data_IF_233146394654
#
_entry.id   IF_233146394654
#
_cell.length_a   1.000
_cell.length_b   1.000
_cell.length_c   1.000
_cell.angle_alpha   90.00
_cell.angle_beta   90.00
_cell.angle_gamma   90.00
#
_symmetry.space_group_name_H-M   'P 1'
#
loop_
_entity.id
_entity.type
_entity.pdbx_description
1 polymer ?
#
# COMPACT_ATOMS: atom_id res chain seq x y z
N UNK A 1 -6.17 -18.05 -25.23
CA UNK A 1 -4.96 -16.74 -25.26
C UNK A 1 -4.56 -16.98 -24.13
N UNK A 2 -3.05 -17.37 -23.89
CA UNK A 2 -2.15 -17.13 -23.33
C UNK A 2 -1.94 -15.85 -22.66
N UNK A 3 -2.66 -15.50 -21.30
CA UNK A 3 -2.75 -13.79 -20.75
C UNK A 3 -1.32 -13.66 -19.97
N UNK A 4 -0.49 -13.03 -20.58
CA UNK A 4 1.05 -12.72 -20.13
C UNK A 4 0.62 -12.01 -18.63
N UNK A 5 0.86 -12.86 -17.82
CA UNK A 5 0.76 -11.94 -16.14
C UNK A 5 1.97 -11.37 -16.07
N UNK A 6 2.78 -11.25 -16.56
CA UNK A 6 3.21 -10.33 -15.92
C UNK A 6 3.19 -8.99 -15.08
N UNK A 7 4.50 -8.51 -14.23
CA UNK A 7 4.18 -7.87 -12.73
C UNK A 7 5.39 -6.81 -12.84
N UNK A 8 5.32 -5.89 -12.53
CA UNK A 8 6.56 -4.87 -11.96
C UNK A 8 6.04 -4.82 -10.18
N UNK A 9 7.28 -4.99 -9.69
CA UNK A 9 7.03 -5.27 -8.00
C UNK A 9 7.55 -3.73 -7.86
N UNK A 10 6.98 -2.93 -7.13
CA UNK A 10 7.43 -1.88 -6.73
C UNK A 10 7.57 -1.48 -4.90
N UNK A 11 8.73 -0.90 -4.66
CA UNK A 11 9.07 0.12 -3.30
C UNK A 11 9.80 1.08 -2.97
N UNK A 12 9.55 1.85 -2.09
CA UNK A 12 10.14 2.74 -1.74
C UNK A 12 11.12 2.33 -0.30
N UNK A 13 12.82 2.90 -0.44
CA UNK A 13 13.81 2.50 0.56
C UNK A 13 14.44 3.65 1.00
N UNK A 14 13.99 3.59 2.40
CA UNK A 14 14.47 4.89 3.30
C UNK A 14 14.85 4.06 4.65
N UNK A 15 16.34 3.50 5.21
CA UNK A 15 16.30 3.81 6.24
C UNK A 15 16.20 1.92 6.59
N UNK A 16 16.18 1.12 5.54
CA UNK A 16 15.50 0.08 5.89
C UNK A 16 16.54 -1.03 5.39
N UNK A 17 18.06 -0.70 5.65
CA UNK A 17 19.07 -1.68 5.44
C UNK A 17 18.87 -3.36 5.84
N UNK A 18 18.67 -3.18 7.07
CA UNK A 18 18.65 -4.03 7.83
C UNK A 18 17.45 -5.22 7.38
N UNK A 19 16.27 -4.74 6.87
CA UNK A 19 15.10 -5.68 6.60
C UNK A 19 15.22 -6.67 4.74
N UNK A 20 16.24 -5.70 4.14
CA UNK A 20 16.23 -5.74 2.68
C UNK A 20 16.76 -7.36 2.34
N UNK A 21 17.76 -8.00 2.96
CA UNK A 21 18.30 -9.57 2.61
C UNK A 21 16.70 -10.13 2.63
N UNK A 22 16.02 -10.33 3.68
CA UNK A 22 14.96 -10.96 3.79
C UNK A 22 13.63 -10.66 2.90
N UNK A 23 13.51 -9.14 2.65
CA UNK A 23 12.53 -8.79 1.77
C UNK A 23 13.18 -8.97 0.21
N UNK A 24 14.00 -8.83 -0.07
CA UNK A 24 14.47 -9.40 -1.19
C UNK A 24 14.04 -10.95 -2.06
N UNK A 25 14.65 -11.91 -0.69
CA UNK A 25 14.22 -13.29 -0.88
C UNK A 25 12.60 -13.38 -1.07
N UNK A 26 12.14 -12.90 -0.23
CA UNK A 26 10.42 -12.49 -0.45
C UNK A 26 9.88 -12.09 -2.02
N UNK A 27 10.32 -11.16 -1.75
CA UNK A 27 10.31 -10.35 -3.63
C UNK A 27 10.34 -11.60 -4.48
N UNK A 28 11.66 -12.42 -4.96
CA UNK A 28 11.93 -13.69 -5.75
C UNK A 28 10.64 -14.80 -5.52
N UNK A 29 10.45 -14.99 -4.71
CA UNK A 29 9.37 -16.28 -4.01
C UNK A 29 8.13 -15.55 -5.01
N UNK A 30 7.53 -14.31 -4.34
CA UNK A 30 6.57 -14.07 -5.20
C UNK A 30 6.43 -13.42 -6.31
N UNK A 31 7.59 -12.83 -6.84
CA UNK A 31 7.99 -12.58 -8.53
C UNK A 31 7.87 -14.10 -9.05
N UNK A 32 8.41 -15.33 -8.93
CA UNK A 32 7.59 -16.42 -9.49
C UNK A 32 6.47 -16.87 -9.83
N UNK A 33 5.43 -16.10 -9.08
CA UNK A 33 4.01 -16.49 -9.67
C UNK A 33 3.73 -16.15 -11.02
N UNK A 34 4.20 -15.05 -11.44
CA UNK A 34 4.03 -14.83 -12.70
C UNK A 34 4.97 -14.78 -13.81
N UNK A 35 4.32 -14.76 -15.17
CA UNK A 35 5.48 -15.26 -16.07
C UNK A 35 6.79 -14.89 -16.67
N UNK A 36 6.75 -13.44 -16.09
CA UNK A 36 7.91 -12.92 -15.87
C UNK A 36 7.66 -11.58 -14.56
N UNK A 37 8.61 -10.69 -14.28
CA UNK A 37 8.65 -9.83 -13.34
C UNK A 37 9.94 -8.57 -13.35
N UNK A 38 9.82 -7.73 -13.36
CA UNK A 38 10.98 -6.35 -12.96
C UNK A 38 10.68 -6.00 -11.45
N UNK A 39 11.52 -5.57 -10.75
CA UNK A 39 12.02 -4.86 -9.59
C UNK A 39 11.65 -3.95 -9.61
N UNK A 40 11.23 -2.94 -8.85
CA UNK A 40 11.51 -1.48 -9.26
C UNK A 40 11.82 -0.67 -7.71
N UNK A 41 12.95 0.34 -7.74
CA UNK A 41 12.95 0.54 -6.31
C UNK A 41 13.30 2.00 -6.70
N UNK A 42 12.31 2.79 -5.75
CA UNK A 42 12.81 4.20 -5.67
C UNK A 42 13.85 4.48 -4.02
N UNK A 43 15.02 4.63 -4.34
CA UNK A 43 15.66 4.69 -3.11
C UNK A 43 15.79 6.76 -3.05
N UNK A 44 15.39 6.59 -1.20
CA UNK A 44 15.67 8.18 -0.88
C UNK A 44 16.96 7.99 0.08
N UNK A 45 17.19 9.60 0.28
CA UNK A 45 19.07 9.33 1.24
C UNK A 45 18.34 8.60 2.83
N UNK A 46 19.08 7.55 2.79
CA UNK A 46 19.42 6.97 4.01
C UNK A 46 20.77 7.39 4.86
N UNK A 47 20.58 6.79 6.13
CA UNK A 47 21.65 6.91 7.05
C UNK A 47 22.19 5.57 7.31
N UNK A 48 21.67 4.37 6.94
CA UNK A 48 22.03 3.26 7.17
C UNK A 48 22.95 2.42 6.11
N UNK A 49 22.82 1.24 5.77
CA UNK A 49 23.27 0.94 4.85
C UNK A 49 22.26 0.34 3.37
N UNK A 50 21.39 0.88 3.91
CA UNK A 50 19.97 1.03 2.68
C UNK A 50 20.39 0.83 1.20
N UNK A 51 21.34 1.91 1.28
CA UNK A 51 22.25 1.73 -0.44
C UNK A 51 23.11 0.82 -0.83
N UNK A 52 23.84 0.71 0.07
CA UNK A 52 25.01 -0.34 -0.39
C UNK A 52 24.15 -1.81 -0.32
N UNK A 53 23.03 -2.10 0.37
CA UNK A 53 22.44 -3.46 0.34
C UNK A 53 21.86 -3.26 -1.19
N UNK A 54 20.60 -2.68 -1.58
CA UNK A 54 20.28 -2.35 -2.88
C UNK A 54 21.28 -2.57 -4.45
N UNK A 55 22.55 -1.90 -4.03
CA UNK A 55 23.62 -1.78 -5.34
C UNK A 55 24.09 -3.24 -4.89
N UNK A 56 24.31 -3.65 -4.55
CA UNK A 56 24.82 -5.12 -4.21
C UNK A 56 23.78 -6.15 -4.51
N UNK A 57 22.77 -6.33 -4.26
CA UNK A 57 21.22 -6.79 -4.96
C UNK A 57 21.22 -6.78 -6.58
N UNK A 58 21.49 -5.64 -7.01
CA UNK A 58 21.36 -5.04 -8.39
C UNK A 58 22.43 -5.54 -9.00
N UNK A 59 23.93 -6.20 -8.29
CA UNK A 59 24.84 -6.97 -9.31
C UNK A 59 24.55 -8.15 -9.32
N UNK A 60 23.57 -8.76 -8.63
CA UNK A 60 23.39 -10.25 -8.95
C UNK A 60 21.89 -10.42 -9.71
N UNK A 61 20.90 -9.34 -9.13
CA UNK A 61 19.50 -9.73 -9.81
C UNK A 61 19.68 -8.62 -10.90
N UNK A 62 19.74 -8.64 -12.16
CA UNK A 62 19.46 -7.88 -13.39
C UNK A 62 17.95 -7.41 -13.31
N UNK A 63 16.84 -7.79 -13.19
CA UNK A 63 15.39 -7.93 -12.62
C UNK A 63 15.28 -6.54 -12.17
N UNK A 64 16.25 -5.91 -10.85
CA UNK A 64 15.90 -4.73 -10.01
C UNK A 64 16.40 -3.70 -11.08
N UNK A 65 15.57 -2.44 -11.03
CA UNK A 65 15.68 -1.11 -11.93
C UNK A 65 15.89 -0.75 -10.50
N UNK A 66 17.32 -0.12 -10.29
CA UNK A 66 17.34 0.69 -8.90
C UNK A 66 17.43 2.43 -9.47
N UNK A 67 16.17 3.08 -8.64
CA UNK A 67 16.78 4.52 -8.79
C UNK A 67 17.12 5.32 -7.63
N UNK A 68 17.80 6.22 -7.86
CA UNK A 68 18.61 7.06 -7.02
C UNK A 68 17.72 8.78 -6.95
N UNK A 69 17.38 8.70 -5.85
CA UNK A 69 16.65 10.20 -5.61
C UNK A 69 17.90 11.36 -5.49
N UNK A 70 18.24 12.20 -6.19
CA UNK A 70 18.82 13.11 -6.30
C UNK A 70 18.41 14.68 -5.68
N UNK A 71 17.30 14.15 -5.88
CA UNK A 71 16.63 15.59 -5.62
C UNK A 71 15.87 16.01 -4.26
N UNK A 72 16.06 17.20 -3.58
CA UNK A 72 15.45 17.86 -2.31
C UNK A 72 14.49 16.67 -1.81
N UNK A 73 14.73 16.50 -0.39
CA UNK A 73 13.21 15.89 0.12
C UNK A 73 12.40 16.87 0.50
N UNK A 74 10.80 16.72 0.64
CA UNK A 74 10.19 17.39 1.45
C UNK A 74 10.65 17.34 3.05
N UNK A 75 10.19 18.25 3.64
CA UNK A 75 10.14 18.08 5.36
C UNK A 75 8.98 17.23 5.85
N UNK A 76 7.83 16.79 4.61
CA UNK A 76 6.93 16.22 5.22
C UNK A 76 7.16 14.51 3.93
N UNK A 77 6.63 13.59 5.75
CA UNK A 77 7.45 12.35 5.28
C UNK A 77 6.63 11.65 4.19
N UNK A 78 5.07 11.92 4.24
CA UNK A 78 4.28 11.14 3.67
C UNK A 78 4.29 11.70 2.11
N UNK A 79 5.18 12.60 1.81
CA UNK A 79 4.97 13.64 0.67
C UNK A 79 6.40 12.67 -0.07
N UNK A 80 7.46 12.80 0.50
CA UNK A 80 8.52 11.73 0.26
C UNK A 80 8.12 10.86 -0.15
N UNK A 81 7.42 9.76 0.73
CA UNK A 81 6.14 8.84 0.03
C UNK A 81 6.44 8.65 -0.82
N UNK A 82 4.90 9.64 -1.33
CA UNK A 82 4.14 9.51 -2.38
C UNK A 82 4.98 10.17 -3.77
N UNK A 83 5.87 10.65 -3.75
CA UNK A 83 7.37 11.07 -4.68
C UNK A 83 7.83 9.44 -4.88
N UNK A 84 8.41 8.95 -4.20
CA UNK A 84 9.00 7.62 -4.48
C UNK A 84 8.00 6.95 -5.31
N UNK A 85 6.15 6.44 -4.73
CA UNK A 85 5.39 5.55 -5.40
C UNK A 85 4.84 6.16 -6.49
N UNK A 86 4.80 7.19 -6.76
CA UNK A 86 4.66 7.86 -7.78
C UNK A 86 5.88 7.70 -9.01
N UNK A 87 7.05 7.99 -8.90
CA UNK A 87 8.14 7.41 -9.74
C UNK A 87 7.52 6.17 -9.95
N UNK A 88 7.64 5.21 -9.04
CA UNK A 88 7.39 3.95 -9.70
C UNK A 88 5.77 3.51 -10.38
N UNK A 89 4.45 4.27 -9.90
CA UNK A 89 3.37 4.37 -10.54
C UNK A 89 3.60 5.08 -11.97
N UNK A 90 4.27 5.93 -12.04
CA UNK A 90 4.61 6.22 -13.92
C UNK A 90 5.50 5.35 -14.35
N UNK A 91 6.48 4.89 -13.77
CA UNK A 91 6.79 3.62 -14.78
C UNK A 91 5.88 2.79 -15.07
N UNK A 92 5.37 2.14 -14.23
CA UNK A 92 4.20 1.15 -14.77
C UNK A 92 3.22 1.29 -15.49
N UNK A 93 2.67 2.84 -15.54
CA UNK A 93 1.49 3.49 -16.35
C UNK A 93 2.67 3.52 -17.93
N UNK A 94 3.63 4.31 -17.94
CA UNK A 94 4.37 4.21 -19.18
C UNK A 94 4.81 2.75 -20.03
N UNK A 95 4.40 1.52 -18.88
CA UNK A 95 4.82 -0.41 -19.91
C UNK A 95 3.29 -0.86 -19.34
N UNK A 96 2.32 -0.15 -19.24
CA UNK A 96 1.03 -0.66 -18.94
C UNK A 96 0.52 -2.32 -19.78
N UNK A 97 1.16 -1.65 -20.88
CA UNK A 97 0.82 -2.86 -21.86
C UNK A 97 1.84 -4.47 -21.08
N UNK A 98 2.50 -3.61 -20.91
CA UNK A 98 3.77 -5.10 -20.53
C UNK A 98 3.51 -6.14 -19.14
N UNK A 99 2.99 -4.78 -18.32
CA UNK A 99 2.66 -5.35 -16.78
C UNK A 99 0.97 -5.14 -16.72
N UNK A 100 0.69 -6.65 -16.67
CA UNK A 100 -1.01 -6.65 -16.34
C UNK A 100 -1.22 -6.34 -14.82
N UNK A 101 -0.13 -6.87 -13.69
CA UNK A 101 -0.15 -6.43 -12.37
C UNK A 101 0.92 -5.36 -12.17
N UNK A 102 0.64 -4.88 -10.99
CA UNK A 102 2.13 -4.03 -10.15
C UNK A 102 1.43 -4.69 -8.72
N UNK A 103 2.57 -4.40 -8.08
CA UNK A 103 2.33 -4.77 -6.63
C UNK A 103 3.53 -3.21 -6.41
N UNK A 104 2.56 -3.02 -4.97
CA UNK A 104 3.59 -2.16 -3.76
C UNK A 104 3.65 -2.48 -2.75
N UNK A 105 4.95 -2.22 -2.40
CA UNK A 105 5.39 -3.14 -0.86
C UNK A 105 6.45 -2.60 0.20
N UNK A 106 5.83 -1.87 1.34
CA UNK A 106 6.97 -1.62 1.82
C UNK A 106 8.15 -2.53 2.07
N UNK A 107 9.52 -2.05 1.97
CA UNK A 107 10.72 -2.64 1.99
C UNK A 107 11.23 -2.85 3.84
N UNK A 108 10.61 -3.25 4.77
CA UNK A 108 10.23 -2.91 6.62
C UNK A 108 10.27 -4.09 6.69
N UNK A 109 9.89 -4.56 8.44
CA UNK A 109 9.99 -5.45 9.15
C UNK A 109 9.12 -6.63 8.60
N UNK A 110 7.72 -5.78 8.28
CA UNK A 110 6.53 -6.25 7.90
C UNK A 110 6.47 -7.32 6.94
N UNK A 111 7.32 -6.94 5.81
CA UNK A 111 7.92 -7.78 4.59
C UNK A 111 8.40 -8.41 4.93
N UNK A 112 9.84 -8.34 5.59
CA UNK A 112 10.61 -9.36 6.13
C UNK A 112 9.93 -10.59 6.94
N UNK A 113 8.64 -10.78 7.22
CA UNK A 113 8.39 -12.60 8.10
C UNK A 113 8.49 -12.95 6.77
N UNK A 114 8.73 -14.48 7.35
CA UNK A 114 8.41 -15.72 6.16
C UNK A 114 6.91 -14.89 5.56
N UNK A 115 7.26 -14.98 4.42
CA UNK A 115 6.59 -15.26 3.14
C UNK A 115 5.82 -16.77 2.89
N UNK A 116 4.59 -16.63 2.85
CA UNK A 116 3.73 -17.87 2.26
C UNK A 116 3.29 -17.55 0.96
N UNK A 117 3.82 -17.15 -0.74
CA UNK A 117 3.55 -16.85 -1.41
C UNK A 117 2.51 -18.02 -2.41
N UNK A 118 1.99 -19.36 -1.72
CA UNK A 118 1.47 -20.52 -2.35
C UNK A 118 -0.20 -19.73 -2.43
N UNK A 119 -0.60 -19.00 -0.71
CA UNK A 119 -1.80 -18.48 -0.59
C UNK A 119 -2.05 -16.98 -1.72
N UNK A 120 -1.63 -16.59 -2.44
CA UNK A 120 -1.03 -15.77 -3.87
C UNK A 120 -1.86 -16.29 -5.03
N UNK A 121 -1.81 -17.70 -5.03
CA UNK A 121 -1.80 -18.26 -6.58
C UNK A 121 -3.17 -18.30 -6.71
N UNK A 122 -4.23 -18.09 -5.94
CA UNK A 122 -5.81 -18.78 -6.05
C UNK A 122 -6.59 -17.62 -6.28
N UNK A 123 -5.49 -16.15 -6.19
CA UNK A 123 -6.36 -14.59 -6.06
C UNK A 123 -6.04 -14.30 -7.61
N UNK A 124 -4.53 -14.14 -8.26
CA UNK A 124 -4.30 -14.34 -9.40
C UNK A 124 -5.20 -14.95 -10.26
N UNK A 125 -6.12 -16.00 -10.04
CA UNK A 125 -6.56 -16.68 -11.13
C UNK A 125 -8.08 -16.05 -10.64
N UNK A 126 -8.48 -15.03 -9.77
CA UNK A 126 -9.76 -14.47 -10.02
C UNK A 126 -10.31 -13.17 -10.71
N UNK A 127 -11.21 -12.29 -11.17
CA UNK A 127 -11.71 -11.38 -11.50
C UNK A 127 -12.31 -10.35 -10.85
N UNK A 128 -12.75 -10.99 -9.65
CA UNK A 128 -13.59 -10.30 -8.96
C UNK A 128 -13.10 -8.44 -8.22
N UNK A 129 -11.91 -8.31 -8.22
CA UNK A 129 -11.22 -7.65 -7.66
C UNK A 129 -9.58 -6.76 -8.24
N UNK A 130 -9.64 -5.59 -8.31
CA UNK A 130 -8.82 -5.29 -8.91
C UNK A 130 -7.71 -4.55 -7.89
N UNK A 131 -7.76 -4.43 -6.90
CA UNK A 131 -6.76 -4.56 -5.71
C UNK A 131 -7.30 -4.97 -4.38
N UNK A 132 -5.90 -5.55 -4.01
CA UNK A 132 -6.26 -6.75 -3.45
C UNK A 132 -4.84 -6.51 -2.14
N UNK A 133 -5.20 -6.21 -0.41
CA UNK A 133 -4.26 -6.05 0.21
C UNK A 133 -4.68 -7.20 1.04
N UNK A 134 -4.02 -7.52 1.98
CA UNK A 134 -4.05 -8.68 3.17
C UNK A 134 -3.80 -8.65 4.59
N UNK A 135 -4.37 -10.27 5.36
CA UNK A 135 -3.92 -9.75 7.05
C UNK A 135 -2.74 -9.34 7.01
N UNK A 136 -2.02 -9.33 8.18
CA UNK A 136 -0.54 -9.13 8.72
C UNK A 136 -0.97 -10.17 10.30
N UNK A 137 0.29 -11.01 10.40
CA UNK A 137 0.16 -10.87 11.79
C UNK A 137 1.11 -10.43 12.83
N UNK A 138 0.71 -10.33 13.89
CA UNK A 138 -0.46 -10.59 14.95
C UNK A 138 -2.05 -10.14 14.68
N UNK A 139 -1.54 -8.74 13.98
CA UNK A 139 -2.74 -8.03 13.58
C UNK A 139 -2.65 -7.03 12.79
N UNK A 140 -3.85 -6.17 12.38
CA UNK A 140 -3.76 -5.47 10.97
C UNK A 140 -3.17 -4.08 11.35
N UNK A 141 -2.51 -3.72 11.05
CA UNK A 141 -1.04 -2.70 11.39
C UNK A 141 -1.30 -1.50 10.77
N UNK A 142 -1.78 -1.47 9.45
CA UNK A 142 -1.89 -0.19 8.48
C UNK A 142 -3.17 0.68 8.89
N UNK A 143 -3.74 0.78 10.15
CA UNK A 143 -4.24 1.55 10.28
C UNK A 143 -5.18 2.92 9.61
N UNK A 144 -4.08 3.80 9.12
CA UNK A 144 -3.82 4.99 8.81
C UNK A 144 -4.06 5.01 7.39
N UNK A 145 -3.52 3.93 6.35
CA UNK A 145 -3.71 3.75 5.20
C UNK A 145 -5.49 3.41 5.11
N UNK A 146 -5.91 2.81 6.25
CA UNK A 146 -7.55 1.68 6.27
C UNK A 146 -8.34 2.86 5.77
N UNK A 147 -9.59 2.27 5.21
CA UNK A 147 -10.75 2.99 4.88
C UNK A 147 -12.09 1.84 4.74
N UNK A 148 -12.69 1.82 5.12
CA UNK A 148 -13.14 0.79 5.65
C UNK A 148 -15.05 1.27 6.06
N UNK A 149 -15.79 0.62 5.89
CA UNK A 149 -17.12 1.44 6.00
C UNK A 149 -17.70 0.49 7.48
N UNK A 150 -17.56 1.26 8.78
CA UNK A 150 -18.20 2.93 8.76
C UNK A 150 -16.83 3.72 9.00
N UNK A 151 -16.02 3.37 9.45
CA UNK A 151 -14.45 4.14 9.26
C UNK A 151 -13.97 4.34 7.53
N UNK A 152 -14.74 5.17 7.24
CA UNK A 152 -14.36 6.11 6.18
C UNK A 152 -13.52 6.51 5.47
N UNK A 153 -12.72 7.35 6.46
CA UNK A 153 -11.75 8.11 6.20
C UNK A 153 -10.39 8.00 7.45
N UNK A 154 -9.40 9.05 7.62
CA UNK A 154 -8.25 8.57 8.04
C UNK A 154 -8.47 9.09 9.71
N UNK A 155 -8.02 8.13 10.67
CA UNK A 155 -8.80 8.43 11.80
C UNK A 155 -7.57 9.43 12.51
N UNK A 156 -6.43 9.85 11.78
CA UNK A 156 -6.09 11.27 12.64
C UNK A 156 -6.75 12.50 12.30
N UNK A 157 -7.68 12.64 11.49
CA UNK A 157 -8.52 13.85 11.09
C UNK A 157 -9.57 13.96 11.92
N UNK A 158 -9.80 13.32 12.95
CA UNK A 158 -11.00 13.25 13.70
C UNK A 158 -10.49 13.26 15.50
N UNK A 159 -11.46 13.55 16.18
CA UNK A 159 -11.53 13.55 18.05
C UNK A 159 -10.95 12.22 17.91
N UNK A 160 -10.48 12.38 19.13
CA UNK A 160 -10.08 11.16 20.11
C UNK A 160 -8.83 9.88 19.21
N UNK A 161 -8.01 10.47 18.10
CA UNK A 161 -7.47 9.75 17.39
C UNK A 161 -6.64 8.38 17.66
N UNK A 162 -5.95 8.39 18.74
CA UNK A 162 -5.53 7.38 19.47
C UNK A 162 -6.76 5.90 19.96
N UNK A 163 -7.83 6.99 20.68
CA UNK A 163 -8.67 5.57 20.93
C UNK A 163 -9.20 5.17 19.39
N UNK A 164 -9.63 5.72 18.73
CA UNK A 164 -10.22 5.41 17.27
C UNK A 164 -9.38 4.14 16.40
N UNK A 165 -7.87 4.77 16.63
CA UNK A 165 -6.89 3.43 15.89
C UNK A 165 -7.31 2.09 16.58
N UNK A 166 -7.12 1.99 17.88
CA UNK A 166 -7.53 1.16 18.46
C UNK A 166 -9.07 0.11 18.36
N UNK A 167 -9.67 1.00 18.06
CA UNK A 167 -11.53 0.65 17.81
C UNK A 167 -11.44 0.19 16.51
N UNK A 168 -10.40 0.93 15.98
CA UNK A 168 -10.42 0.49 13.45
C UNK A 168 -9.64 -0.65 14.23
N UNK A 169 -8.51 -0.89 14.35
CA UNK A 169 -8.13 -2.22 14.31
C UNK A 169 -8.55 -3.42 14.91
N UNK A 170 -9.64 -3.48 16.18
CA UNK A 170 -10.21 -4.61 16.92
C UNK A 170 -11.39 -4.83 15.80
N UNK A 171 -11.92 -3.60 15.23
CA UNK A 171 -13.44 -4.05 14.44
C UNK A 171 -12.56 -4.55 12.95
N UNK A 172 -11.09 -3.86 12.51
CA UNK A 172 -10.76 -4.97 10.92
C UNK A 172 -9.95 -6.49 11.46
N UNK A 173 -9.60 -6.34 12.63
CA UNK A 173 -9.04 -8.16 13.01
C UNK A 173 -10.41 -9.16 13.19
N UNK A 174 -11.31 -8.24 13.61
CA UNK A 174 -12.65 -9.12 14.03
C UNK A 174 -13.44 -9.40 12.83
N UNK A 175 -13.61 -8.59 11.68
CA UNK A 175 -14.22 -8.75 10.36
C UNK A 175 -12.99 -9.71 9.84
N UNK A 176 -12.11 -9.72 9.44
CA UNK A 176 -11.03 -10.84 8.97
C UNK A 176 -11.02 -12.15 9.63
N UNK A 177 -10.99 -12.15 11.07
CA UNK A 177 -11.28 -13.29 11.72
C UNK A 177 -12.67 -14.49 11.49
N UNK A 178 -13.35 -13.76 10.98
CA UNK A 178 -15.15 -13.95 10.91
C UNK A 178 -15.34 -14.15 9.52
N UNK A 179 -14.44 -13.20 8.26
CA UNK A 179 -14.76 -13.82 6.74
C UNK A 179 -14.57 -15.39 6.44
N UNK A 180 -15.21 -15.80 5.91
CA UNK A 180 -15.24 -17.27 5.38
C UNK A 180 -13.47 -17.30 4.47
N UNK A 181 -13.16 -18.53 4.66
CA UNK A 181 -11.48 -18.80 3.82
C UNK A 181 -12.32 -18.76 2.50
N UNK A 182 -11.06 -17.67 1.49
CA UNK A 182 -11.67 -17.21 -0.17
C UNK A 182 -12.80 -15.79 -0.24
N UNK A 183 -13.40 -15.90 0.97
CA UNK A 183 -14.20 -14.34 0.68
C UNK A 183 -13.76 -13.74 0.79
N UNK A 184 -13.80 -12.42 0.36
CA UNK A 184 -12.96 -10.76 0.54
C UNK A 184 -13.59 -9.78 1.27
N UNK A 185 -13.19 -9.15 1.55
CA UNK A 185 -13.38 -7.75 2.62
C UNK A 185 -13.51 -6.52 1.75
N UNK A 186 -14.35 -6.18 0.98
CA UNK A 186 -14.48 -5.08 0.25
C UNK A 186 -14.43 -3.79 1.44
N UNK A 187 -13.41 -2.84 0.84
CA UNK A 187 -12.75 -1.39 1.39
C UNK A 187 -12.66 -0.17 0.53
N UNK A 188 -13.00 1.13 1.28
CA UNK A 188 -12.33 1.99 0.45
C UNK A 188 -10.93 2.45 -0.08
N UNK A 189 -9.76 2.23 1.14
CA UNK A 189 -8.51 1.77 1.34
C UNK A 189 -8.26 0.73 1.69
N UNK A 190 -7.18 0.01 1.50
CA UNK A 190 -6.43 -0.70 2.39
C UNK A 190 -4.51 -1.28 1.54
N UNK A 191 -3.58 -1.18 2.51
CA UNK A 191 -2.18 -1.29 2.11
C UNK A 191 -1.79 -2.19 2.87
N UNK A 192 -1.78 -1.51 3.81
CA UNK A 192 -1.24 -2.70 5.15
C UNK A 192 0.46 -3.73 4.78
N UNK A 193 0.99 -3.11 3.92
CA UNK A 193 2.66 -2.58 3.64
C UNK A 193 2.54 -3.65 2.51
N UNK A 194 1.71 -4.40 1.71
CA UNK A 194 1.50 -5.32 0.47
C UNK A 194 0.52 -5.43 0.14
N UNK A 195 0.40 -4.74 -1.35
CA UNK A 195 -0.78 -5.07 -2.00
C UNK A 195 -0.60 -5.44 -3.85
N UNK A 196 -1.40 -5.95 -4.18
CA UNK A 196 -1.76 -6.69 -6.05
C UNK A 196 -2.40 -5.89 -6.64
N UNK A 197 -2.49 -4.81 -7.13
CA UNK A 197 -3.26 -4.30 -8.08
C UNK A 197 -3.20 -5.19 -9.34
N UNK A 198 -4.31 -4.58 -10.51
CA UNK A 198 -4.39 -5.13 -11.56
C UNK A 198 -4.26 -3.37 -12.46
N UNK A 199 -3.46 -3.19 -12.92
CA UNK A 199 -2.49 -2.03 -13.69
C UNK A 199 -3.65 -1.18 -14.28
N UNK A 200 -4.37 -1.49 -15.58
CA UNK A 200 -5.60 -0.94 -16.46
C UNK A 200 -6.56 -0.29 -15.05
N UNK A 201 -6.96 -0.59 -13.90
CA UNK A 201 -7.84 -0.17 -13.06
C UNK A 201 -6.77 1.22 -12.21
N UNK A 202 -5.99 1.18 -12.35
CA UNK A 202 -4.91 2.36 -11.31
C UNK A 202 -4.52 3.35 -12.57
N UNK A 203 -4.80 3.75 -14.37
CA UNK A 203 -4.72 5.20 -14.94
C UNK A 203 -5.30 6.33 -14.21
N UNK A 204 -5.05 7.24 -14.46
CA UNK A 204 -5.68 8.88 -13.95
C UNK A 204 -5.15 8.50 -12.16
N UNK A 205 -4.77 7.92 -11.70
CA UNK A 205 -4.21 7.83 -10.02
C UNK A 205 -3.04 8.07 -9.91
N UNK A 206 -2.95 8.68 -8.63
CA UNK A 206 -1.70 9.06 -8.17
C UNK A 206 -1.37 8.95 -6.52
N UNK A 207 -0.37 8.86 -5.89
CA UNK A 207 -0.13 8.59 -4.50
C UNK A 207 -0.18 10.26 -4.12
N UNK A 208 -0.53 10.48 -3.04
CA UNK A 208 -0.82 11.91 -2.87
C UNK A 208 -0.39 11.95 -1.26
N UNK A 209 0.22 12.34 -0.45
CA UNK A 209 0.67 12.48 0.96
C UNK A 209 -0.08 13.85 1.48
N UNK A 210 -1.17 14.52 0.83
CA UNK A 210 -1.70 15.28 1.37
C UNK A 210 -3.41 14.75 2.00
N UNK A 211 -3.57 15.90 2.41
CA UNK A 211 -4.83 15.78 3.42
C UNK A 211 -6.26 15.73 2.17
N UNK A 212 -6.55 14.40 1.49
CA UNK A 212 -7.42 15.21 0.35
C UNK A 212 -9.24 13.98 0.71
N UNK A 213 -9.65 14.93 1.36
CA UNK A 213 -10.85 14.43 1.88
C UNK A 213 -12.23 15.38 0.66
N UNK A 214 -11.75 16.35 0.01
CA UNK A 214 -12.13 16.38 -1.34
C UNK A 214 -12.56 15.15 -2.22
N UNK A 215 -11.96 14.12 -2.39
CA UNK A 215 -12.22 13.14 -3.12
C UNK A 215 -13.08 12.25 -2.75
N UNK A 216 -13.42 11.95 -1.17
CA UNK A 216 -14.43 11.29 -0.76
C UNK A 216 -15.84 12.01 -0.84
N UNK A 217 -16.80 11.04 -0.98
CA UNK A 217 -18.02 11.35 -1.00
C UNK A 217 -18.48 11.93 0.52
N UNK A 218 -18.95 13.39 0.41
CA UNK A 218 -19.34 14.14 1.66
C UNK A 218 -20.22 13.24 2.58
N UNK A 219 -20.61 12.38 1.89
CA UNK A 219 -21.85 10.94 2.77
C UNK A 219 -20.65 10.04 3.79
N UNK A 220 -20.02 9.80 3.06
CA UNK A 220 -18.75 8.84 4.00
C UNK A 220 -18.49 9.17 4.86
N UNK A 221 -18.02 10.19 4.68
CA UNK A 221 -17.27 11.59 5.27
C UNK A 221 -18.46 11.82 6.92
N UNK A 222 -19.54 12.27 6.40
CA UNK A 222 -20.64 12.47 7.22
C UNK A 222 -20.57 10.85 8.27
N UNK A 223 -20.79 9.73 7.88
CA UNK A 223 -20.61 8.71 8.78
C UNK A 223 -19.44 8.39 9.49
N UNK A 224 -18.14 8.55 8.91
CA UNK A 224 -16.78 8.93 9.68
C UNK A 224 -17.05 10.15 10.93
N UNK A 225 -17.63 11.01 10.65
CA UNK A 225 -17.66 12.11 11.54
C UNK A 225 -18.75 11.63 13.00
N UNK A 226 -19.92 10.92 12.39
CA UNK A 226 -21.02 10.28 13.55
C UNK A 226 -19.97 9.33 14.52
N UNK A 227 -19.54 8.22 13.84
CA UNK A 227 -19.10 6.86 14.17
C UNK A 227 -17.81 7.00 15.69
N UNK A 228 -17.29 8.14 15.02
CA UNK A 228 -16.07 9.00 15.53
C UNK A 228 -16.36 9.93 16.73
N UNK A 229 -17.75 10.36 16.97
CA UNK A 229 -18.52 11.51 17.21
C UNK A 229 -17.32 12.66 17.49
N UNK A 230 -16.96 12.91 16.23
CA UNK A 230 -15.92 14.54 15.52
C UNK A 230 -16.84 15.15 15.17
N UNK A 231 -16.87 16.51 15.70
CA UNK A 231 -18.17 17.57 14.73
C UNK A 231 -17.79 18.29 13.66
N UNK A 232 -16.26 17.88 13.31
CA UNK A 232 -15.86 18.77 12.42
C UNK A 232 -14.36 17.48 12.26
N UNK A 233 -13.57 17.76 11.20
CA UNK A 233 -12.73 17.63 10.41
C UNK A 233 -10.90 18.37 11.88
N UNK A 234 -10.15 17.52 11.80
CA UNK A 234 -9.43 17.47 13.07
C UNK A 234 -7.82 17.60 12.06
N UNK A 235 -7.24 19.16 12.26
CA UNK A 235 -5.92 19.06 11.81
C UNK A 235 -4.57 19.12 12.91
N UNK A 236 -4.80 18.12 13.23
CA UNK A 236 -3.71 18.01 14.79
C UNK A 236 -1.94 17.57 13.75
N UNK A 237 -1.08 18.34 14.64
CA UNK A 237 0.49 18.28 14.72
C UNK A 237 0.80 16.98 15.50
N UNK A 238 0.89 16.16 15.22
CA UNK A 238 1.49 15.04 15.86
C UNK A 238 3.31 14.65 16.01
N UNK A 239 3.60 14.16 16.53
CA UNK A 239 5.41 14.29 17.19
C UNK A 239 5.86 13.93 15.82
N UNK A 240 5.73 13.14 15.04
CA UNK A 240 5.82 12.64 13.50
C UNK A 240 5.07 13.03 12.61
N UNK A 241 3.90 13.31 12.21
CA UNK A 241 3.15 13.81 11.37
C UNK A 241 2.40 15.28 11.47
N UNK A 242 2.40 16.14 10.67
CA UNK A 242 1.72 17.08 10.72
C UNK A 242 0.17 17.10 9.90
N UNK A 243 -0.87 16.89 10.69
CA UNK A 243 -1.73 16.45 10.08
C UNK A 243 -2.70 17.64 9.43
N UNK A 244 -2.07 18.74 9.19
CA UNK A 244 -2.64 19.74 8.74
C UNK A 244 -1.94 19.48 7.01
N UNK A 245 -0.76 18.84 6.73
CA UNK A 245 -0.16 19.25 5.69
C UNK A 245 -0.04 17.43 5.11
N UNK A 246 -0.19 16.27 5.92
CA UNK A 246 0.22 15.23 6.00
C UNK A 246 -1.25 13.85 6.24
N UNK A 247 -1.20 13.16 5.48
CA UNK A 247 -1.97 11.59 5.31
C UNK A 247 -1.15 10.67 4.73
N UNK A 248 -1.83 9.53 4.82
CA UNK A 248 -1.65 8.39 4.02
C UNK A 248 -1.68 8.56 2.84
N UNK A 249 -0.70 8.44 1.91
CA UNK A 249 -0.63 8.34 0.53
C UNK A 249 -1.17 7.78 -0.25
N UNK A 250 -1.42 6.87 0.19
CA UNK A 250 -2.08 5.52 -0.33
C UNK A 250 -3.74 6.06 -0.56
N UNK A 251 -4.50 6.56 0.55
CA UNK A 251 -5.71 7.11 0.10
C UNK A 251 -6.03 7.25 -1.06
N UNK A 252 -5.36 8.62 -0.78
CA UNK A 252 -6.15 9.61 -2.20
C UNK A 252 -5.68 8.60 -3.86
N UNK A 253 -5.20 7.94 -3.76
CA UNK A 253 -4.48 6.94 -4.85
C UNK A 253 -6.16 5.76 -5.36
N UNK A 254 -6.06 5.39 -4.08
CA UNK A 254 -6.99 4.21 -4.05
C UNK A 254 -8.71 5.16 -3.84
N UNK A 255 -9.02 5.72 -3.63
CA UNK A 255 -9.90 6.75 -3.87
C UNK A 255 -10.23 7.15 -5.24
N UNK A 256 -9.05 7.31 -5.95
CA UNK A 256 -9.30 7.90 -7.16
C UNK A 256 -9.43 6.96 -8.27
N UNK A 257 -8.95 5.28 -7.94
CA UNK A 257 -9.12 4.00 -8.58
C UNK A 257 -10.60 4.11 -8.37
N UNK A 258 -10.98 4.11 -7.07
CA UNK A 258 -12.50 3.74 -7.49
C UNK A 258 -14.00 4.82 -7.78
N UNK A 259 -13.43 6.15 -7.93
CA UNK A 259 -13.79 6.93 -8.90
C UNK A 259 -13.76 7.39 -10.23
N UNK A 260 -12.57 7.66 -10.67
CA UNK A 260 -12.20 7.41 -12.26
C UNK A 260 -12.43 5.93 -12.77
N UNK A 261 -12.05 4.90 -12.32
CA UNK A 261 -11.81 4.03 -12.91
C UNK A 261 -13.00 2.33 -12.20
N UNK A 262 -13.86 3.13 -11.47
CA UNK A 262 -14.61 1.89 -10.95
C UNK A 262 -13.87 0.68 -10.24
N UNK A 263 -12.76 0.81 -9.77
CA UNK A 263 -11.94 -0.39 -9.33
C UNK A 263 -12.68 -0.98 -8.48
N UNK A 264 -12.45 -2.35 -8.37
CA UNK A 264 -13.03 -3.06 -6.85
C UNK A 264 -11.98 -3.39 -5.85
N UNK A 265 -11.89 -2.73 -4.92
CA UNK A 265 -10.75 -2.98 -3.50
C UNK A 265 -11.42 -3.75 -2.44
N UNK A 266 -10.38 -4.76 -2.43
CA UNK A 266 -10.36 -5.52 -1.12
C UNK A 266 -9.58 -6.04 -0.08
N UNK A 267 -9.67 -6.75 0.50
CA UNK A 267 -8.98 -6.98 1.84
C UNK A 267 -9.04 -8.85 1.74
N UNK A 268 -8.00 -9.52 1.69
CA UNK A 268 -8.21 -11.06 2.17
C UNK A 268 -7.85 -11.16 3.57
N UNK A 269 -8.49 -11.76 4.37
CA UNK A 269 -8.16 -12.55 5.49
C UNK A 269 -6.77 -13.11 5.81
N UNK A 270 -6.09 -13.83 4.82
CA UNK A 270 -5.11 -14.30 4.80
C UNK A 270 -3.85 -13.99 4.95
N UNK A 271 -2.97 -14.39 5.61
CA UNK A 271 -1.71 -13.53 5.99
C UNK A 271 -0.47 -14.16 5.10
N UNK A 272 -0.09 -13.44 4.58
CA UNK A 272 1.25 -13.55 3.55
C UNK A 272 2.57 -13.58 4.52
N UNK A 273 2.57 -12.52 5.66
CA UNK A 273 3.54 -12.73 6.13
C UNK A 273 3.76 -12.96 7.30
N UNK A 274 4.68 -13.55 8.06
CA UNK A 274 4.17 -14.46 9.21
C UNK A 274 5.48 -14.79 9.74
#
# INVERSE_FOLDING_TARGET
MSTKTNCCICGTAKNCGKYLPKVFSNIEKIGRLFDNYKILIYYDKSTDNTLSSLLEYQKVNKRLLLFINDKKVSRFRTHNIAKGRNFCLNYVMKNMETYKYFIMMDLDDVNAKNCDEGKLVKYLKRDDWDALSFQTSPNYYDIWGLSIYPFCFSYNHFNNSVRHYTIIQKYIDRILKNTKPGDLVPCISAFNGFAIYRTNKFTNTYYDGKVRYDLLPKHLLNVHKQITASPSLQFIKYPTVDGRYEDCEHRAFHIMALNNNAAKLFISSEVIFS
#
